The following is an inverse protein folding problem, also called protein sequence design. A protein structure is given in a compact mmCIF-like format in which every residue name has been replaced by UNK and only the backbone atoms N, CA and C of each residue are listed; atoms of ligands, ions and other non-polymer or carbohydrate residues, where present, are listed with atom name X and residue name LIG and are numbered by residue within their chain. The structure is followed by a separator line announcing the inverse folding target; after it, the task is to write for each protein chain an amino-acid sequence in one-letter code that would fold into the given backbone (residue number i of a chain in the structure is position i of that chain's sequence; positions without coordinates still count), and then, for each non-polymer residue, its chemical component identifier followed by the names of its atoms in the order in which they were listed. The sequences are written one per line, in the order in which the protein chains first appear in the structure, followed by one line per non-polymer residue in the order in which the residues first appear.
data_IF_792019730915
#
_entry.id   IF_792019730915
#
_cell.length_a   1.000
_cell.length_b   1.000
_cell.length_c   1.000
_cell.angle_alpha   90.00
_cell.angle_beta   90.00
_cell.angle_gamma   90.00
#
_symmetry.space_group_name_H-M   'P 1'
#
loop_
_entity.id
_entity.type
_entity.pdbx_description
1 polymer ?
#
# COMPACT_ATOMS: atom_id res chain seq x y z
N UNK A 1 7.43 15.39 1.20
CA UNK A 1 6.27 14.64 1.16
C UNK A 1 5.54 14.10 2.28
N UNK A 2 4.44 14.26 2.03
CA UNK A 2 3.62 13.74 3.23
C UNK A 2 2.99 11.97 2.57
N UNK A 3 3.45 11.31 3.15
CA UNK A 3 3.22 9.72 2.24
C UNK A 3 2.26 8.73 3.41
N UNK A 4 1.35 8.38 2.99
CA UNK A 4 0.64 7.05 3.99
C UNK A 4 1.23 6.16 3.08
N UNK A 5 1.64 5.07 3.95
CA UNK A 5 1.59 3.29 3.29
C UNK A 5 0.83 2.60 4.13
N UNK A 6 -0.13 2.16 3.13
CA UNK A 6 -1.11 1.17 3.60
C UNK A 6 -0.20 -0.35 3.05
N UNK A 7 0.30 -1.24 4.29
CA UNK A 7 0.66 -1.97 4.53
C UNK A 7 -0.61 -3.30 4.04
N UNK A 8 -0.58 -4.27 3.23
CA UNK A 8 -2.09 -5.54 3.30
C UNK A 8 -1.24 -6.95 3.74
N UNK A 9 -1.79 -7.80 3.87
CA UNK A 9 -1.84 -9.28 3.83
C UNK A 9 -1.42 -9.69 2.78
N UNK A 10 0.40 -9.95 3.08
CA UNK A 10 1.21 -10.75 2.30
C UNK A 10 2.62 -10.84 3.07
N UNK A 11 3.02 -12.20 2.98
CA UNK A 11 4.40 -12.43 2.85
C UNK A 11 5.51 -11.14 2.89
N UNK A 12 5.28 -10.59 1.92
CA UNK A 12 5.82 -9.22 1.22
C UNK A 12 5.57 -8.18 2.38
N UNK A 13 5.06 -8.57 2.97
CA UNK A 13 4.99 -6.82 4.05
C UNK A 13 6.00 -6.60 4.85
N UNK A 14 6.95 -7.61 5.10
CA UNK A 14 7.90 -6.84 6.08
C UNK A 14 9.35 -6.25 5.06
N UNK A 15 9.06 -5.78 4.06
CA UNK A 15 9.95 -5.81 2.86
C UNK A 15 9.33 -4.10 3.04
N UNK A 16 8.20 -3.72 3.30
CA UNK A 16 7.46 -2.58 3.49
C UNK A 16 7.85 -1.39 4.80
N UNK A 17 8.80 -2.09 5.15
CA UNK A 17 9.77 -2.04 6.78
C UNK A 17 10.55 -0.84 5.96
N UNK A 18 11.48 -1.71 4.62
CA UNK A 18 12.53 -0.92 3.97
C UNK A 18 12.01 -0.37 3.13
N UNK A 19 10.52 -0.13 2.73
CA UNK A 19 10.51 1.42 1.73
C UNK A 19 10.43 2.47 3.30
N UNK A 20 9.11 2.38 3.81
CA UNK A 20 8.90 3.05 5.27
C UNK A 20 10.67 3.82 6.17
N UNK A 21 11.42 3.08 6.15
CA UNK A 21 12.61 3.07 6.46
C UNK A 21 13.01 3.87 5.39
N UNK A 22 13.45 3.90 4.59
CA UNK A 22 14.02 5.15 3.31
C UNK A 22 13.70 5.84 3.11
N UNK A 23 11.76 6.11 2.99
CA UNK A 23 11.01 7.21 3.16
C UNK A 23 11.44 8.74 4.33
N UNK A 24 11.64 7.41 5.34
CA UNK A 24 11.82 8.26 6.54
C UNK A 24 13.42 8.92 6.59
N UNK A 25 14.24 8.91 6.20
CA UNK A 25 15.49 8.68 6.10
C UNK A 25 15.72 10.24 4.75
N UNK A 26 14.85 9.50 4.03
CA UNK A 26 14.80 10.99 2.83
C UNK A 26 14.45 12.19 3.60
N UNK A 27 13.90 12.43 4.73
CA UNK A 27 13.18 13.09 4.99
C UNK A 27 11.53 13.51 4.79
N UNK A 28 10.97 12.29 4.78
CA UNK A 28 9.43 12.54 3.99
C UNK A 28 8.51 11.95 5.56
N UNK A 29 7.62 13.12 5.54
CA UNK A 29 6.89 12.07 6.96
C UNK A 29 5.93 11.59 6.26
N UNK A 30 5.86 10.08 7.10
CA UNK A 30 5.16 8.62 7.02
C UNK A 30 4.72 8.39 7.71
N UNK A 31 3.00 8.39 7.36
CA UNK A 31 2.14 7.70 8.48
C UNK A 31 2.02 6.05 7.61
N UNK A 32 1.55 4.65 8.70
CA UNK A 32 1.50 3.65 8.36
C UNK A 32 -0.14 3.38 8.69
N UNK A 33 -0.78 2.36 7.88
CA UNK A 33 -1.71 1.97 7.50
C UNK A 33 -1.69 0.50 7.95
N UNK A 34 -2.25 -0.24 8.79
CA UNK A 34 -2.22 -2.08 8.13
C UNK A 34 -3.76 -2.98 8.52
N UNK A 35 -3.86 -3.50 7.52
CA UNK A 35 -4.97 -4.31 7.50
C UNK A 35 -4.80 -5.45 8.41
N UNK A 36 -6.00 -6.16 9.13
CA UNK A 36 -5.40 -6.87 9.94
C UNK A 36 -4.73 -7.67 9.98
N UNK A 37 -4.96 -8.21 8.38
CA UNK A 37 -4.49 -9.59 7.92
C UNK A 37 -2.57 -9.10 8.08
N UNK A 38 -2.45 -7.98 7.67
CA UNK A 38 -0.81 -7.67 7.74
C UNK A 38 -0.04 -7.36 8.82
N UNK A 39 -0.92 -7.05 10.03
CA UNK A 39 -0.51 -7.01 11.16
C UNK A 39 0.25 -8.97 11.62
N UNK A 40 -0.59 -10.20 11.15
CA UNK A 40 -0.38 -11.37 11.47
C UNK A 40 1.01 -11.46 10.64
N UNK A 41 1.47 -10.99 9.97
CA UNK A 41 2.78 -11.22 9.01
C UNK A 41 4.30 -10.40 9.42
N UNK A 42 4.05 -8.97 10.39
CA UNK A 42 5.11 -8.07 10.66
C UNK A 42 4.00 -7.56 11.85
N UNK A 43 4.81 -7.18 12.71
CA UNK A 43 4.07 -6.28 13.53
C UNK A 43 4.04 -4.46 13.84
N UNK A 44 2.82 -4.03 14.28
CA UNK A 44 2.42 -3.02 13.84
C UNK A 44 4.00 -1.76 14.82
N UNK A 45 4.88 -2.55 15.76
CA UNK A 45 6.11 -1.94 16.19
C UNK A 45 6.81 -2.03 15.81
N UNK A 46 7.25 -2.74 14.78
CA UNK A 46 8.20 -2.48 13.66
C UNK A 46 8.17 -1.33 13.07
N UNK A 47 6.82 -0.79 11.96
CA UNK A 47 6.66 0.02 11.51
C UNK A 47 6.62 1.55 12.55
N UNK A 48 5.80 1.40 13.70
CA UNK A 48 5.82 2.69 14.59
C UNK A 48 7.14 3.25 14.96
N UNK A 49 8.19 1.91 15.17
CA UNK A 49 9.65 2.37 15.21
C UNK A 49 10.29 3.04 14.20
N UNK A 50 10.39 2.86 13.24
CA UNK A 50 10.55 3.37 12.17
C UNK A 50 10.29 4.58 11.65
N UNK A 51 8.41 4.77 11.17
CA UNK A 51 7.79 5.75 11.31
C UNK A 51 7.74 6.80 11.96
N UNK A 52 8.08 6.36 13.35
CA UNK A 52 8.45 7.31 14.52
C UNK A 52 6.83 7.62 14.84
N UNK A 53 5.83 7.23 14.11
CA UNK A 53 4.10 7.58 14.41
C UNK A 53 3.39 6.30 14.86
N UNK A 54 2.47 6.38 15.73
CA UNK A 54 1.25 5.31 15.59
C UNK A 54 0.72 4.94 14.63
N UNK A 55 1.13 3.41 14.69
CA UNK A 55 0.73 3.00 12.72
C UNK A 55 -1.17 2.57 13.48
N UNK A 56 -1.64 2.82 12.58
CA UNK A 56 -3.31 2.41 12.15
C UNK A 56 -3.75 1.27 12.02
N UNK A 57 -4.47 0.42 12.93
CA UNK A 57 -4.55 -0.66 12.36
C UNK A 57 -6.46 -1.31 12.35
N UNK A 58 -7.06 -0.19 12.78
CA UNK A 58 -8.89 -0.41 12.45
C UNK A 58 -9.34 1.37 12.86
N UNK A 59 -10.28 1.52 12.14
CA UNK A 59 -10.85 2.76 11.84
C UNK A 59 -11.52 3.41 13.20
N UNK A 60 -11.73 2.79 13.98
CA UNK A 60 -12.43 2.60 15.62
C UNK A 60 -11.53 2.83 16.85
N UNK A 61 -10.46 3.16 16.30
CA UNK A 61 -9.14 3.57 17.48
C UNK A 61 -9.34 4.43 17.98
N UNK A 62 -9.99 5.50 17.02
CA UNK A 62 -10.25 7.15 17.38
C UNK A 62 -10.72 7.88 18.64
N UNK A 63 -9.82 8.27 19.22
CA UNK A 63 -10.17 8.89 20.59
C UNK A 63 -10.78 10.57 20.46
N UNK A 64 -10.54 11.13 19.22
CA UNK A 64 -10.96 12.28 19.01
C UNK A 64 -11.75 12.84 18.31
N UNK A 65 -13.27 13.51 18.45
CA UNK A 65 -14.39 12.88 17.91
C UNK A 65 -14.34 14.38 16.82
N UNK A 66 -13.23 14.94 16.81
CA UNK A 66 -13.23 16.39 15.55
C UNK A 66 -12.05 15.43 14.83
N UNK A 67 -11.17 14.28 15.03
CA UNK A 67 -10.28 13.82 13.57
C UNK A 67 -11.25 12.36 13.50
N UNK A 68 -11.50 12.16 11.81
CA UNK A 68 -12.09 11.42 11.21
C UNK A 68 -10.60 10.93 10.31
N UNK A 69 -9.98 9.67 10.71
CA UNK A 69 -8.45 9.42 10.53
C UNK A 69 -8.36 9.08 8.76
N UNK A 70 -9.49 7.89 8.01
CA UNK A 70 -9.27 8.07 6.86
C UNK A 70 -9.84 9.29 5.96
N UNK A 71 -10.65 9.97 6.26
CA UNK A 71 -10.29 11.23 5.87
C UNK A 71 -9.34 12.30 5.74
N UNK A 72 -9.14 12.11 7.18
CA UNK A 72 -7.57 13.05 7.39
C UNK A 72 -6.51 11.90 6.35
N UNK A 73 -6.37 11.54 6.02
CA UNK A 73 -5.10 10.67 5.69
C UNK A 73 -5.30 10.42 4.16
N UNK A 74 -6.65 10.32 3.90
CA UNK A 74 -6.83 10.43 2.08
C UNK A 74 -6.92 11.90 1.55
N UNK A 75 -6.78 12.93 1.99
CA UNK A 75 -7.41 14.38 1.93
C UNK A 75 -6.25 15.53 2.27
N UNK A 76 -5.51 15.41 3.12
CA UNK A 76 -4.16 16.23 3.94
C UNK A 76 -3.09 15.34 3.73
N UNK A 77 -2.70 14.57 2.93
CA UNK A 77 -1.88 14.02 2.81
C UNK A 77 -1.37 13.66 0.81
N UNK A 78 0.09 13.70 0.57
CA UNK A 78 0.37 13.97 -1.11
C UNK A 78 0.27 12.86 -1.63
N UNK A 79 0.10 11.67 -1.11
CA UNK A 79 0.51 10.55 -2.20
C UNK A 79 0.19 9.15 -0.77
N UNK A 80 -0.60 8.02 -1.82
CA UNK A 80 -0.92 6.61 -0.63
C UNK A 80 -0.47 5.98 -1.65
N UNK A 81 0.74 4.80 -0.76
CA UNK A 81 1.41 3.67 -1.28
C UNK A 81 1.06 2.68 -0.62
N UNK A 82 0.52 1.94 -1.88
CA UNK A 82 -0.24 0.36 -1.00
C UNK A 82 0.58 -0.69 -1.19
N UNK A 83 1.66 -1.32 -0.13
CA UNK A 83 2.76 -1.64 -0.49
C UNK A 83 2.78 -2.93 0.35
N UNK A 84 3.00 -4.13 0.47
CA UNK A 84 2.68 -4.76 -0.75
C UNK A 84 0.84 -4.56 -0.99
N UNK A 85 0.50 -4.91 -2.09
CA UNK A 85 -1.22 -4.36 -2.76
C UNK A 85 -1.57 -6.35 -2.96
N UNK A 86 -1.99 -6.90 -1.61
CA UNK A 86 -2.77 -8.27 -1.96
C UNK A 86 -3.96 -8.47 -3.11
N UNK A 87 -3.79 -9.44 -3.71
CA UNK A 87 -4.99 -9.68 -4.42
C UNK A 87 -6.64 -9.15 -3.89
N UNK A 88 -6.48 -9.52 -2.60
CA UNK A 88 -7.85 -8.86 -1.77
C UNK A 88 -7.73 -7.57 -1.77
N UNK A 89 -6.90 -6.77 -1.38
CA UNK A 89 -6.99 -5.90 -1.59
C UNK A 89 -7.86 -5.04 -3.02
N UNK A 90 -6.58 -5.12 -3.77
CA UNK A 90 -6.86 -4.66 -5.40
C UNK A 90 -8.26 -5.28 -5.74
N UNK A 91 -9.04 -6.78 -5.09
CA UNK A 91 -10.24 -6.47 -5.48
C UNK A 91 -11.49 -6.01 -4.66
N UNK A 92 -10.98 -5.56 -3.01
CA UNK A 92 -12.01 -4.90 -2.62
C UNK A 92 -12.16 -3.13 -3.18
N UNK A 93 -10.88 -2.91 -3.69
CA UNK A 93 -10.68 -1.17 -4.55
C UNK A 93 -11.96 -1.53 -5.29
N UNK A 94 -11.43 -2.11 -6.27
CA UNK A 94 -11.95 -2.17 -7.51
C UNK A 94 -13.37 -2.69 -7.40
N UNK A 95 -14.07 -3.02 -6.41
CA UNK A 95 -15.59 -2.91 -6.45
C UNK A 95 -16.01 -2.20 -5.46
N UNK A 96 -15.00 -0.95 -4.69
CA UNK A 96 -15.92 0.09 -4.19
C UNK A 96 -16.18 -0.76 -2.89
N UNK A 97 -15.52 -1.50 -2.28
CA UNK A 97 -15.85 -1.98 -1.00
C UNK A 97 -14.55 -1.59 -0.04
N UNK A 98 -15.42 -0.82 1.10
CA UNK A 98 -14.50 0.00 1.93
C UNK A 98 -14.40 -0.60 3.40
N UNK A 99 -14.11 -1.24 3.87
CA UNK A 99 -14.85 -2.23 5.08
C UNK A 99 -13.64 -2.44 6.32
N UNK A 100 -12.68 -1.96 5.52
CA UNK A 100 -11.33 -1.46 6.45
C UNK A 100 -10.87 -0.19 6.11
N UNK A 101 -9.97 0.08 7.77
CA UNK A 101 -9.30 1.47 7.28
C UNK A 101 -8.04 1.59 6.22
N UNK A 102 -7.46 0.84 5.55
CA UNK A 102 -6.62 0.71 3.95
C UNK A 102 -7.71 1.47 2.87
N UNK A 103 -8.63 0.47 2.98
CA UNK A 103 -9.75 0.83 2.16
C UNK A 103 -10.52 1.80 1.93
N UNK A 104 -10.95 2.13 3.26
CA UNK A 104 -11.52 3.25 3.35
C UNK A 104 -11.04 4.42 3.10
N UNK A 105 -9.50 4.47 3.30
CA UNK A 105 -9.05 5.53 2.99
C UNK A 105 -8.55 6.18 1.46
N UNK A 106 -8.35 4.36 0.78
CA UNK A 106 -8.09 4.27 -0.54
C UNK A 106 -9.34 5.52 -1.55
N UNK A 107 -10.82 4.73 -1.09
CA UNK A 107 -11.76 5.19 -1.47
C UNK A 107 -12.01 6.56 -1.36
N UNK A 108 -11.67 7.03 -0.22
CA UNK A 108 -11.89 8.28 -0.18
C UNK A 108 -10.69 9.67 -0.66
N UNK A 109 -9.50 8.85 -0.83
CA UNK A 109 -8.50 9.56 -1.35
C UNK A 109 -9.05 10.50 -2.38
N UNK A 110 -9.05 11.66 -2.86
CA UNK A 110 -8.64 12.60 -3.72
C UNK A 110 -7.18 13.05 -4.40
N UNK A 111 -6.12 12.02 -3.62
CA UNK A 111 -4.59 12.21 -4.04
C UNK A 111 -4.36 11.05 -4.83
N UNK A 112 -3.02 11.62 -5.40
CA UNK A 112 -2.64 10.17 -6.39
C UNK A 112 -2.53 8.58 -5.47
N UNK A 113 -2.62 7.51 -5.84
CA UNK A 113 -2.59 6.60 -4.81
C UNK A 113 -1.22 5.33 -6.01
N UNK A 114 -1.01 4.86 -5.33
CA UNK A 114 0.35 3.88 -5.85
C UNK A 114 0.31 2.32 -5.78
N UNK A 115 -0.17 1.42 -6.40
CA UNK A 115 -0.34 0.05 -6.06
C UNK A 115 0.91 -0.68 -6.21
N UNK A 116 1.32 -1.49 -5.36
CA UNK A 116 2.86 -2.47 -5.33
C UNK A 116 2.48 -4.00 -5.10
N UNK A 117 1.71 -4.62 -6.33
CA UNK A 117 1.17 -6.06 -5.99
C UNK A 117 2.38 -6.85 -5.47
N UNK A 118 1.63 -7.84 -5.03
CA UNK A 118 2.95 -9.00 -4.75
C UNK A 118 1.63 -10.18 -3.99
N UNK A 119 2.09 -10.89 -4.60
CA UNK A 119 1.08 -12.00 -4.21
C UNK A 119 1.80 -13.28 -5.25
N UNK A 120 1.59 -14.46 -5.11
CA UNK A 120 1.36 -15.70 -5.73
C UNK A 120 1.38 -15.48 -7.33
N UNK A 121 2.65 -16.34 -8.16
CA UNK A 121 2.14 -15.92 -9.68
C UNK A 121 0.94 -16.41 -10.50
N UNK A 122 0.49 -17.87 -9.84
CA UNK A 122 -0.92 -17.77 -10.62
C UNK A 122 -1.97 -16.94 -9.51
N UNK A 123 -2.74 -16.16 -9.06
CA UNK A 123 -2.90 -15.27 -8.79
C UNK A 123 -3.09 -13.60 -9.13
N UNK A 124 -1.57 -13.85 -8.83
CA UNK A 124 -1.53 -12.43 -10.28
C UNK A 124 -1.93 -12.95 -11.63
N UNK A 125 -1.70 -14.04 -12.25
CA UNK A 125 -2.06 -13.80 -13.58
C UNK A 125 -3.47 -14.51 -13.80
N UNK A 126 -3.92 -14.73 -12.44
CA UNK A 126 -5.75 -14.87 -12.86
C UNK A 126 -6.50 -13.76 -13.30
N UNK A 127 -6.80 -13.93 -14.43
CA UNK A 127 -8.11 -12.70 -15.07
C UNK A 127 -8.76 -12.01 -14.47
N UNK A 128 -9.49 -12.48 -13.01
CA UNK A 128 -10.14 -11.64 -12.16
C UNK A 128 -9.50 -11.13 -11.86
N UNK A 129 -7.83 -11.16 -11.04
CA UNK A 129 -7.17 -10.24 -10.88
C UNK A 129 -6.60 -9.73 -11.86
N UNK A 130 -6.19 -9.70 -12.73
CA UNK A 130 -5.60 -8.76 -13.87
C UNK A 130 -6.59 -7.82 -14.38
N UNK A 131 -7.99 -8.07 -14.21
CA UNK A 131 -9.19 -7.64 -14.72
C UNK A 131 -9.47 -5.86 -13.52
N UNK A 132 -9.39 -6.47 -12.39
CA UNK A 132 -9.34 -5.54 -11.44
C UNK A 132 -7.89 -4.81 -11.85
N UNK A 133 -6.72 -4.99 -11.76
CA UNK A 133 -5.77 -4.30 -12.08
C UNK A 133 -5.66 -3.24 -13.36
N UNK A 134 -6.64 -3.83 -14.39
CA UNK A 134 -6.91 -2.97 -15.23
C UNK A 134 -8.08 -1.95 -15.48
N UNK A 135 -9.08 -2.60 -14.82
CA UNK A 135 -10.00 -1.52 -14.26
C UNK A 135 -9.13 -0.75 -13.26
N UNK A 136 -8.69 -0.70 -12.31
CA UNK A 136 -7.89 0.45 -11.17
C UNK A 136 -7.18 1.51 -12.48
N UNK A 137 -6.03 0.46 -13.29
CA UNK A 137 -5.32 1.77 -14.09
C UNK A 137 -6.06 2.62 -15.15
N UNK A 138 -6.73 2.23 -15.74
CA UNK A 138 -8.35 2.86 -16.64
C UNK A 138 -9.11 3.91 -14.90
N UNK A 139 -9.07 3.98 -14.12
CA UNK A 139 -9.93 4.97 -13.37
C UNK A 139 -8.22 5.68 -12.87
N UNK A 140 -7.30 5.51 -13.28
CA UNK A 140 -5.98 6.94 -13.19
C UNK A 140 -4.88 6.19 -11.54
N UNK A 141 -5.42 4.91 -11.29
CA UNK A 141 -4.37 4.37 -10.08
C UNK A 141 -3.07 4.28 -11.08
N UNK A 142 -1.96 4.38 -10.03
CA UNK A 142 -0.55 4.24 -10.55
C UNK A 142 -0.11 2.79 -9.91
N UNK A 143 0.43 1.86 -10.69
CA UNK A 143 1.64 0.74 -10.16
C UNK A 143 2.51 0.24 -10.67
N UNK A 144 3.09 -0.04 -9.67
CA UNK A 144 4.66 -0.83 -9.81
C UNK A 144 4.35 -2.28 -10.33
N UNK A 145 5.08 -2.55 -11.29
CA UNK A 145 4.86 -4.07 -11.94
C UNK A 145 5.68 -4.74 -11.06
N UNK A 146 4.78 -6.08 -10.28
CA UNK A 146 5.71 -6.96 -9.35
C UNK A 146 6.90 -7.55 -10.37
N UNK A 147 7.92 -7.79 -10.01
CA UNK A 147 9.38 -8.76 -10.07
C UNK A 147 8.87 -9.57 -10.55
N UNK A 148 9.58 -10.96 -11.40
CA UNK A 148 10.15 -11.74 -11.94
C UNK A 148 11.20 -12.84 -10.80
N UNK A 149 10.97 -13.83 -10.58
CA UNK A 149 11.38 -14.88 -10.01
C UNK A 149 10.99 -15.31 -8.63
N UNK A 150 11.72 -16.29 -8.19
CA UNK A 150 11.83 -16.94 -6.62
C UNK A 150 10.81 -16.43 -6.09
N UNK A 151 9.38 -16.80 -6.27
CA UNK A 151 8.12 -16.40 -4.85
C UNK A 151 8.16 -17.52 -3.40
N UNK A 152 8.26 -17.22 -2.35
CA UNK A 152 7.83 -17.89 -1.05
C UNK A 152 7.32 -19.04 -1.23
N UNK A 153 6.06 -19.65 -2.12
CA UNK A 153 6.32 -20.77 -2.23
C UNK A 153 6.57 -21.54 -3.20
N UNK A 154 8.02 -21.26 -3.58
CA UNK A 154 8.91 -22.00 -4.45
C UNK A 154 8.83 -22.08 -6.25
N UNK A 155 7.97 -21.45 -6.42
CA UNK A 155 7.70 -21.35 -7.97
C UNK A 155 8.21 -20.02 -8.67
N UNK A 156 8.86 -20.09 -9.67
CA UNK A 156 9.20 -19.11 -9.84
C UNK A 156 8.15 -18.13 -11.24
N UNK A 157 7.92 -17.06 -11.20
CA UNK A 157 7.01 -16.20 -12.02
C UNK A 157 7.30 -14.78 -11.37
N UNK A 158 6.08 -13.95 -12.38
CA UNK A 158 5.44 -13.40 -12.05
C UNK A 158 4.62 -12.89 -10.54
N UNK A 159 4.96 -11.99 -10.05
CA UNK A 159 4.15 -11.76 -8.60
C UNK A 159 4.86 -10.87 -7.51
N UNK A 160 6.56 -11.57 -7.63
CA UNK A 160 7.49 -11.16 -6.65
C UNK A 160 7.42 -9.82 -6.55
N UNK A 161 7.22 -9.36 -5.04
CA UNK A 161 7.32 -7.61 -4.69
C UNK A 161 8.94 -7.13 -5.39
N UNK A 162 8.49 -5.86 -5.96
CA UNK A 162 9.35 -5.12 -6.45
C UNK A 162 11.00 -4.65 -5.72
N UNK A 163 11.91 -4.41 -6.66
CA UNK A 163 13.05 -4.24 -6.10
C UNK A 163 12.67 -2.57 -5.38
N UNK A 164 13.33 -1.78 -3.96
CA UNK A 164 13.11 -0.58 -3.38
C UNK A 164 13.03 0.47 -5.03
N UNK A 165 14.30 0.46 -5.41
CA UNK A 165 14.70 1.75 -6.53
C UNK A 165 13.48 1.18 -7.32
N UNK A 166 12.77 0.95 -7.59
CA UNK A 166 11.50 0.75 -8.42
C UNK A 166 10.48 1.22 -8.13
N UNK A 167 10.21 1.36 -6.91
CA UNK A 167 8.96 1.95 -6.18
C UNK A 167 9.67 3.18 -5.90
N UNK A 168 11.03 3.78 -5.79
CA UNK A 168 11.01 4.92 -5.26
C UNK A 168 11.19 5.59 -6.65
N UNK A 169 11.67 5.54 -7.91
CA UNK A 169 11.34 5.86 -8.91
C UNK A 169 10.16 6.42 -9.55
N UNK A 170 9.51 5.37 -9.17
CA UNK A 170 7.81 5.78 -9.38
C UNK A 170 6.96 6.59 -8.44
N UNK A 171 7.49 6.42 -7.10
CA UNK A 171 7.49 7.81 -6.18
C UNK A 171 7.83 9.30 -6.53
N UNK A 172 8.84 9.23 -6.86
CA UNK A 172 9.46 10.29 -7.66
C UNK A 172 8.72 10.97 -8.59
N UNK A 173 8.24 10.05 -9.65
CA UNK A 173 7.66 10.23 -11.18
C UNK A 173 6.80 10.80 -10.05
N UNK A 174 5.51 10.59 -9.52
CA UNK A 174 4.51 11.30 -9.17
C UNK A 174 4.66 12.64 -8.60
N UNK A 175 5.55 12.44 -7.49
CA UNK A 175 5.89 13.54 -6.99
C UNK A 175 6.43 14.82 -7.96
N UNK A 176 7.04 14.34 -8.94
CA UNK A 176 7.24 15.21 -10.12
C UNK A 176 6.06 15.88 -11.04
N UNK A 177 5.07 14.96 -11.08
CA UNK A 177 4.31 15.82 -11.76
C UNK A 177 2.94 16.37 -10.86
N UNK A 178 3.22 16.70 -9.27
CA UNK A 178 2.10 17.35 -8.53
C UNK A 178 3.16 18.92 -8.32
N UNK A 179 4.35 19.09 -8.77
CA UNK A 179 4.75 20.40 -8.40
C UNK A 179 4.73 21.23 -10.11
#
# INVERSE_FOLDING_TARGET
MKIVVCVTGSIAAYKSASLVSFLKNRGDEVQVIMTENATKFISSLAFQTLSKRKVITSMFDEQDANFVGHIHYSQDWDLIIVAPASANNLGKVANGIADDMVTSTIIASTKPILFVPSMNTYMYENAIVQNNIKKLKELGYEFVEPDIGMLACGVEGKGKYPKLDKIIEKIDEIGGKNK
#
